data_IF_520419364290
#
_entry.id   IF_520419364290
#
_cell.length_a   1.000
_cell.length_b   1.000
_cell.length_c   1.000
_cell.angle_alpha   90.00
_cell.angle_beta   90.00
_cell.angle_gamma   90.00
#
_symmetry.space_group_name_H-M   'P 1'
#
loop_
_entity.id
_entity.type
_entity.pdbx_description
1 polymer ?
#
# COMPACT_ATOMS: atom_id res chain seq x y z
N UNK A 1 23.64 -15.77 -4.79
CA UNK A 1 24.56 -14.48 -3.64
C UNK A 1 23.13 -13.44 -4.05
N UNK A 2 22.43 -13.32 -2.92
CA UNK A 2 21.15 -13.03 -3.03
C UNK A 2 21.51 -11.15 -2.57
N UNK A 3 21.61 -10.18 -3.34
CA UNK A 3 22.11 -8.85 -3.38
C UNK A 3 21.09 -7.74 -3.13
N UNK A 4 19.55 -8.11 -3.28
CA UNK A 4 18.36 -7.09 -4.02
C UNK A 4 17.26 -6.89 -3.21
N UNK A 5 17.47 -7.50 -1.67
CA UNK A 5 16.12 -7.16 -1.12
C UNK A 5 15.89 -5.75 -0.50
N UNK A 6 16.77 -4.96 -0.62
CA UNK A 6 16.40 -3.69 -0.38
C UNK A 6 15.89 -2.92 -1.79
N UNK A 7 14.67 -1.98 -1.45
CA UNK A 7 14.40 -0.89 -2.71
C UNK A 7 14.07 0.23 -2.55
N UNK A 8 14.18 1.20 -3.02
CA UNK A 8 13.92 2.50 -2.92
C UNK A 8 12.71 2.81 -3.19
N UNK A 9 12.18 3.75 -2.64
CA UNK A 9 10.73 4.44 -2.56
C UNK A 9 11.01 5.74 -2.01
N UNK A 10 10.90 6.78 -3.25
CA UNK A 10 10.43 8.15 -2.79
C UNK A 10 11.77 8.27 -1.90
N UNK A 11 12.87 8.08 -2.20
CA UNK A 11 14.58 8.39 -1.00
C UNK A 11 14.18 7.50 0.26
N UNK A 12 13.56 6.54 0.83
CA UNK A 12 13.24 5.64 1.91
C UNK A 12 13.83 3.88 1.38
N UNK A 13 14.62 3.88 2.08
CA UNK A 13 14.87 2.06 1.76
C UNK A 13 13.75 1.19 2.34
N UNK A 14 13.52 0.22 1.95
CA UNK A 14 12.29 -0.81 2.39
C UNK A 14 13.60 -1.84 2.30
N UNK A 15 13.46 -2.80 3.27
CA UNK A 15 13.34 -4.39 3.28
C UNK A 15 12.22 -5.13 2.70
N UNK A 16 12.66 -5.46 1.39
CA UNK A 16 11.53 -6.63 0.81
C UNK A 16 11.96 -8.59 1.36
N UNK A 17 10.60 -8.57 2.13
CA UNK A 17 9.96 -9.69 2.64
C UNK A 17 9.11 -10.37 1.54
N UNK A 18 8.70 -11.68 2.24
CA UNK A 18 7.85 -12.02 1.59
C UNK A 18 6.83 -12.08 2.60
N UNK A 19 5.63 -11.80 1.84
CA UNK A 19 4.54 -11.15 2.69
C UNK A 19 3.71 -11.89 3.51
N UNK A 20 4.10 -13.42 3.79
CA UNK A 20 4.33 -13.97 4.98
C UNK A 20 4.91 -13.81 5.90
N UNK A 21 6.41 -13.29 5.95
CA UNK A 21 6.97 -12.92 6.69
C UNK A 21 6.74 -11.88 7.27
N UNK A 22 5.78 -11.29 6.94
CA UNK A 22 5.50 -9.69 7.35
C UNK A 22 5.12 -10.16 9.47
N UNK A 23 4.51 -11.16 9.14
CA UNK A 23 4.13 -11.42 10.50
C UNK A 23 5.75 -11.87 12.11
N UNK A 24 6.72 -11.56 11.61
CA UNK A 24 7.70 -11.57 12.01
C UNK A 24 8.33 -9.98 12.29
N UNK A 25 7.53 -9.02 12.00
CA UNK A 25 8.25 -7.95 11.93
C UNK A 25 7.97 -6.93 13.08
N UNK A 26 8.27 -6.81 14.28
CA UNK A 26 7.75 -6.37 15.49
C UNK A 26 8.02 -4.95 15.74
N UNK A 27 7.29 -4.16 16.04
CA UNK A 27 7.11 -2.71 16.35
C UNK A 27 6.98 -2.12 15.26
N UNK A 28 6.74 -0.29 15.21
CA UNK A 28 6.24 0.38 14.29
C UNK A 28 7.34 0.36 12.97
N UNK A 29 6.69 1.71 11.94
CA UNK A 29 7.48 1.98 10.68
C UNK A 29 6.58 2.09 9.41
N UNK A 30 7.04 1.92 8.43
CA UNK A 30 6.12 1.98 6.85
C UNK A 30 6.31 0.68 6.56
N UNK A 31 4.90 0.17 6.04
CA UNK A 31 5.44 -0.82 5.65
C UNK A 31 4.43 -0.53 4.32
N UNK A 32 4.26 -1.67 2.74
CA UNK A 32 3.41 -1.45 1.87
C UNK A 32 3.66 -2.85 1.16
N UNK A 33 2.31 -3.28 1.02
CA UNK A 33 1.89 -4.59 0.01
C UNK A 33 2.17 -4.07 -1.65
N UNK A 34 3.00 -5.54 -2.19
CA UNK A 34 3.87 -5.13 -3.06
C UNK A 34 3.94 -6.21 -4.39
N UNK A 35 4.05 -6.25 -5.42
CA UNK A 35 4.02 -7.23 -6.39
C UNK A 35 5.40 -7.08 -6.92
N UNK A 36 5.87 -8.02 -6.84
CA UNK A 36 7.44 -7.94 -7.69
C UNK A 36 7.23 -8.19 -9.57
N UNK A 37 6.95 -6.78 -10.09
CA UNK A 37 6.74 -7.37 -11.79
C UNK A 37 7.49 -8.02 -12.60
N UNK A 38 7.20 -8.40 -14.03
CA UNK A 38 8.42 -9.43 -14.86
C UNK A 38 9.38 -8.19 -15.24
N UNK A 39 9.63 -7.06 -15.01
CA UNK A 39 10.55 -5.98 -15.71
C UNK A 39 11.40 -6.03 -14.83
N UNK A 40 11.39 -5.92 -13.39
CA UNK A 40 12.12 -5.99 -11.91
C UNK A 40 11.59 -4.72 -11.63
N UNK A 41 10.14 -4.15 -12.08
CA UNK A 41 9.29 -3.59 -11.30
C UNK A 41 9.08 -3.91 -10.33
N UNK A 42 7.83 -3.18 -9.15
CA UNK A 42 6.89 -3.45 -8.19
C UNK A 42 5.66 -2.38 -8.44
N UNK A 43 4.59 -3.41 -8.52
CA UNK A 43 3.46 -2.49 -8.05
C UNK A 43 3.38 -2.46 -6.50
N UNK A 44 2.63 -1.21 -5.83
CA UNK A 44 2.47 -0.88 -4.73
C UNK A 44 1.12 -0.91 -4.69
N UNK A 45 0.19 -1.68 -3.74
CA UNK A 45 -1.18 -1.59 -3.51
C UNK A 45 -1.77 -1.08 -2.02
N UNK A 46 -1.00 -0.69 -1.29
CA UNK A 46 -0.96 0.53 0.01
C UNK A 46 0.57 0.88 0.52
N UNK A 47 0.34 1.89 0.93
CA UNK A 47 1.75 2.24 1.37
C UNK A 47 1.18 2.66 3.29
N UNK A 48 1.43 2.66 4.73
CA UNK A 48 0.89 2.64 5.28
C UNK A 48 2.12 3.14 6.52
N UNK A 49 1.68 3.81 7.51
CA UNK A 49 2.52 3.99 8.93
C UNK A 49 1.53 2.73 9.93
N UNK A 50 2.43 1.93 10.18
CA UNK A 50 1.97 1.12 11.74
C UNK A 50 2.99 1.47 13.16
N UNK A 51 1.91 1.04 13.98
CA UNK A 51 2.67 1.31 14.79
C UNK A 51 2.66 -0.25 15.47
N UNK A 52 2.51 -1.23 15.34
CA UNK A 52 3.21 -2.58 14.94
C UNK A 52 2.92 -3.02 13.55
N UNK A 53 3.71 -3.49 12.69
CA UNK A 53 3.46 -4.05 11.57
C UNK A 53 3.03 -5.43 11.26
N UNK A 54 3.09 -5.88 12.33
CA UNK A 54 3.16 -7.64 12.23
C UNK A 54 1.21 -7.54 12.34
N UNK A 55 0.99 -6.78 12.96
CA UNK A 55 -0.58 -6.35 13.52
C UNK A 55 -1.37 -5.82 12.38
N UNK A 56 -0.72 -4.79 11.68
CA UNK A 56 -1.30 -4.06 10.59
C UNK A 56 -1.29 -4.84 9.26
N UNK A 57 -0.20 -5.25 8.95
CA UNK A 57 0.38 -5.89 7.61
C UNK A 57 -0.61 -7.06 7.59
N UNK A 58 -1.41 -7.60 7.63
CA UNK A 58 -1.98 -8.69 7.60
C UNK A 58 -3.45 -9.18 7.11
N UNK A 59 -3.98 -10.30 7.29
CA UNK A 59 -5.46 -10.22 6.24
C UNK A 59 -6.49 -9.47 6.79
N UNK A 60 -6.33 -8.92 7.97
CA UNK A 60 -7.40 -8.25 8.39
C UNK A 60 -6.90 -6.59 7.68
N UNK A 61 -6.35 -6.09 7.21
CA UNK A 61 -6.01 -4.73 6.63
C UNK A 61 -6.95 -4.42 5.20
N UNK A 62 -7.60 -3.49 5.63
CA UNK A 62 -8.44 -2.84 4.11
C UNK A 62 -8.03 -3.25 3.20
N UNK A 63 -6.58 -2.72 2.45
CA UNK A 63 -6.15 -3.34 1.65
C UNK A 63 -5.65 -4.96 0.98
N UNK A 64 -5.76 -5.24 2.26
CA UNK A 64 -5.22 -7.22 1.80
C UNK A 64 -5.81 -7.75 0.65
N UNK A 65 -7.21 -7.55 1.07
CA UNK A 65 -8.06 -8.88 -0.37
C UNK A 65 -7.89 -7.79 -1.78
N UNK A 66 -7.34 -6.77 -2.01
CA UNK A 66 -7.25 -6.40 -2.88
C UNK A 66 -5.92 -6.28 -3.40
N UNK A 67 -4.72 -6.40 -2.54
CA UNK A 67 -3.71 -6.21 -2.48
C UNK A 67 -3.47 -7.90 -3.21
N UNK A 68 -3.92 -8.96 -2.52
CA UNK A 68 -3.54 -10.74 -2.93
C UNK A 68 -3.95 -11.00 -4.33
N UNK A 69 -5.34 -10.16 -4.18
CA UNK A 69 -6.11 -10.16 -5.53
C UNK A 69 -5.73 -10.07 -7.09
N UNK A 70 -5.01 -9.07 -6.72
CA UNK A 70 -3.73 -8.51 -7.95
C UNK A 70 -2.22 -9.07 -7.37
N UNK A 71 -2.01 -10.76 -6.89
CA UNK A 71 -0.91 -11.05 -6.91
C UNK A 71 0.38 -10.81 -6.08
N UNK A 72 0.10 -9.64 -4.94
CA UNK A 72 0.69 -9.40 -3.80
C UNK A 72 1.62 -10.34 -3.39
N UNK A 73 2.57 -10.24 -3.71
CA UNK A 73 3.73 -11.15 -3.04
C UNK A 73 4.88 -10.80 -1.99
N UNK A 74 4.97 -9.59 -1.96
CA UNK A 74 5.67 -9.10 -0.93
C UNK A 74 5.39 -8.10 0.19
N UNK A 75 5.96 -7.95 0.85
CA UNK A 75 6.14 -7.07 2.18
C UNK A 75 6.96 -5.93 2.02
N UNK A 76 6.59 -4.82 1.94
CA UNK A 76 8.41 -3.74 1.61
C UNK A 76 7.96 -2.77 2.98
N UNK A 77 9.10 -3.41 4.06
CA UNK A 77 9.38 -2.87 5.49
C UNK A 77 10.37 -1.68 5.76
N UNK A 78 10.01 -0.65 6.35
CA UNK A 78 10.66 0.61 6.45
C UNK A 78 10.86 0.40 8.10
N UNK A 79 11.14 -0.62 9.18
CA UNK A 79 11.06 -0.10 10.55
C UNK A 79 11.48 1.18 11.30
N UNK A 80 10.38 2.03 12.37
CA UNK A 80 10.91 2.88 12.79
C UNK A 80 12.44 2.62 14.03
N UNK A 81 13.09 3.35 14.45
CA UNK A 81 14.28 3.59 14.58
C UNK A 81 15.73 2.76 13.53
N UNK A 82 15.27 2.17 12.83
CA UNK A 82 16.31 2.21 11.48
C UNK A 82 17.20 2.93 11.92
N UNK A 83 18.77 2.37 11.82
CA UNK A 83 19.71 3.11 12.07
C UNK A 83 20.15 4.45 10.26
N UNK A 84 19.07 4.00 9.82
CA UNK A 84 19.06 5.09 8.17
C UNK A 84 18.84 6.14 8.49
N UNK A 85 20.10 7.06 8.19
CA UNK A 85 19.68 8.74 7.93
C UNK A 85 18.67 8.87 6.70
N UNK A 86 17.55 9.77 6.86
CA UNK A 86 17.13 10.32 5.93
C UNK A 86 17.58 10.32 4.30
N UNK A 87 17.26 10.28 3.31
CA UNK A 87 18.09 10.39 2.60
C UNK A 87 19.51 9.28 2.09
N UNK A 88 19.92 8.59 3.16
CA UNK A 88 20.98 7.69 3.29
C UNK A 88 20.96 6.33 2.40
N UNK A 89 21.06 6.04 1.39
CA UNK A 89 20.63 4.81 0.59
C UNK A 89 22.21 4.20 0.49
N UNK A 90 22.04 2.78 1.04
CA UNK A 90 22.97 1.43 1.20
C UNK A 90 23.44 1.74 -0.25
N UNK A 91 24.88 1.28 -0.42
CA UNK A 91 25.17 0.87 -1.91
C UNK A 91 24.74 -0.09 -2.44
N UNK A 92 24.28 -0.26 -3.47
CA UNK A 92 23.36 -1.36 -4.66
C UNK A 92 22.07 -1.79 -3.62
N UNK A 93 21.56 -0.36 -3.40
CA UNK A 93 19.99 -0.34 -3.18
C UNK A 93 18.88 -0.04 -4.79
N UNK A 94 18.20 -0.89 -4.81
CA UNK A 94 18.09 -0.96 -6.23
C UNK A 94 16.55 0.00 -6.24
N UNK A 95 16.90 0.86 -7.31
CA UNK A 95 15.75 2.05 -7.63
C UNK A 95 14.73 1.17 -8.83
N UNK A 96 14.01 0.12 -8.91
CA UNK A 96 12.90 -0.23 -9.97
C UNK A 96 11.51 0.84 -10.16
N UNK A 97 11.33 0.27 -11.31
CA UNK A 97 9.99 0.89 -11.81
C UNK A 97 8.97 1.18 -10.42
N UNK A 98 8.53 2.02 -10.26
CA UNK A 98 7.17 2.04 -9.17
C UNK A 98 6.11 1.96 -9.97
N UNK A 99 4.71 1.49 -9.51
CA UNK A 99 3.78 1.74 -10.18
C UNK A 99 2.89 1.07 -9.23
N UNK A 100 1.40 1.98 -9.14
CA UNK A 100 0.54 2.52 -7.85
C UNK A 100 -0.38 1.81 -8.33
N UNK A 101 -1.00 0.97 -7.52
CA UNK A 101 -2.83 0.11 -7.75
C UNK A 101 -3.12 0.49 -6.33
N UNK A 102 -3.66 1.24 -6.05
CA UNK A 102 -3.73 1.62 -4.69
C UNK A 102 -5.38 1.29 -4.14
N UNK A 103 -5.51 0.38 -3.17
CA UNK A 103 -7.46 0.21 -2.61
C UNK A 103 -7.77 1.38 -2.42
N UNK A 104 -8.51 1.84 -3.06
CA UNK A 104 -9.54 3.17 -3.04
C UNK A 104 -10.77 2.52 -1.98
N UNK A 105 -10.89 3.05 -0.63
CA UNK A 105 -12.18 2.72 -0.03
C UNK A 105 -13.34 3.30 -0.58
N UNK A 106 -14.23 2.93 -0.93
CA UNK A 106 -15.25 3.53 -1.46
C UNK A 106 -16.13 4.73 -0.46
N UNK A 107 -15.81 5.85 -1.20
CA UNK A 107 -16.26 6.99 -0.64
C UNK A 107 -17.66 6.91 -0.48
N UNK A 108 -18.42 6.25 0.49
CA UNK A 108 -19.64 6.54 1.02
C UNK A 108 -20.39 7.48 1.56
N UNK A 109 -19.43 9.22 1.14
CA UNK A 109 -20.12 10.05 0.50
C UNK A 109 -20.43 11.08 -0.73
N UNK A 110 -20.87 9.55 -1.78
CA UNK A 110 -21.26 10.45 -3.01
C UNK A 110 -22.90 10.15 -2.78
N UNK A 111 -23.63 10.66 -1.72
CA UNK A 111 -25.10 11.05 -1.71
C UNK A 111 -25.43 11.63 -2.89
N UNK A 112 -25.48 11.30 -3.69
CA UNK A 112 -26.52 11.62 -5.09
C UNK A 112 -27.66 12.05 -4.48
N UNK A 113 -28.15 13.35 -4.41
CA UNK A 113 -29.49 13.99 -4.54
C UNK A 113 -29.94 14.11 -5.42
N UNK A 114 -30.06 13.15 -5.68
CA UNK A 114 -31.37 12.78 -6.96
C UNK A 114 -33.17 13.07 -6.38
N UNK A 115 -33.06 14.83 -6.58
CA UNK A 115 -34.53 14.92 -6.37
C UNK A 115 -34.88 14.09 -7.40
N UNK A 116 -36.74 13.80 -6.21
CA UNK A 116 -37.94 12.83 -7.57
C UNK A 116 -39.03 13.93 -8.13
N UNK A 117 -38.75 13.81 -9.52
CA UNK A 117 -40.05 13.58 -9.80
C UNK A 117 -40.81 14.81 -9.81
N UNK A 118 -40.70 15.16 -11.44
CA UNK A 118 -42.05 16.53 -11.56
C UNK A 118 -43.01 15.99 -11.00
N UNK A 119 -44.27 16.72 -10.76
CA UNK A 119 -45.13 16.65 -10.69
C UNK A 119 -45.94 17.55 -11.44
N UNK A 120 -46.56 17.24 -12.36
CA UNK A 120 -47.55 18.79 -12.65
C UNK A 120 -48.78 18.44 -12.16
N UNK A 121 -49.48 19.02 -11.22
CA UNK A 121 -51.43 19.48 -11.18
C UNK A 121 -51.15 20.27 -10.36
N UNK A 122 -52.24 21.10 -11.49
CA UNK A 122 -53.45 22.23 -11.12
C UNK A 122 -53.33 23.64 -10.65
N UNK A 123 -53.36 24.16 -11.28
CA UNK A 123 -54.18 25.57 -10.88
C UNK A 123 -55.04 25.97 -11.57
N UNK A 124 -56.26 25.76 -11.27
CA UNK A 124 -57.84 26.18 -11.78
C UNK A 124 -57.87 26.97 -10.60
N UNK A 125 -57.97 28.59 -11.36
CA UNK A 125 -58.91 29.33 -10.56
C UNK A 125 -59.00 30.90 -11.40
#
# INVERSE_FOLDING_TARGET
>A
MTMDDNVVIGGVQFMSLYHHDGRFVRGGGLFAFARRDPDGGRTIFCLDLAEDISRQADCGHAAWAHAVSNGMNELLVHRAGSQQVPGEIEPGAAYPPIRYALFQEADETSVELAEPGASAADQAA
#
